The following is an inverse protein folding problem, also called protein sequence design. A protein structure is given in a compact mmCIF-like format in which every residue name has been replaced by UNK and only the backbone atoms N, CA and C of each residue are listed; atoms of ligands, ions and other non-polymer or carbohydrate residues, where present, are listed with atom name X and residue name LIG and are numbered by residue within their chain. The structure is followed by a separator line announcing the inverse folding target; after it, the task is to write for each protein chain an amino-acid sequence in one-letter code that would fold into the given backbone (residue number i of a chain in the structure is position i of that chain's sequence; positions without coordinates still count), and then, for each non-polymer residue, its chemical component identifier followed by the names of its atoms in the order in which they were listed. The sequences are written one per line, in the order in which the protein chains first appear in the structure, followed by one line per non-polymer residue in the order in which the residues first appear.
data_IF_563065839816
#
_entry.id   IF_563065839816
#
_cell.length_a   1.000
_cell.length_b   1.000
_cell.length_c   1.000
_cell.angle_alpha   90.00
_cell.angle_beta   90.00
_cell.angle_gamma   90.00
#
_symmetry.space_group_name_H-M   'P 1'
#
loop_
_entity.id
_entity.type
_entity.pdbx_description
1 polymer ?
#
# COMPACT_ATOMS: atom_id res chain seq x y z
N UNK A 1 -0.62 -10.68 -10.31
CA UNK A 1 -1.45 -9.60 -11.21
C UNK A 1 -0.03 -8.55 -11.38
N UNK A 2 0.42 -8.73 -12.78
CA UNK A 2 1.66 -7.76 -12.83
C UNK A 2 0.65 -6.63 -13.70
N UNK A 3 1.20 -5.02 -13.35
CA UNK A 3 0.90 -4.26 -13.89
C UNK A 3 2.06 -3.37 -14.78
N UNK A 4 1.59 -3.23 -16.24
CA UNK A 4 2.32 -2.84 -17.39
C UNK A 4 2.15 -1.39 -17.93
N UNK A 5 2.96 -0.51 -17.70
CA UNK A 5 3.44 0.57 -18.41
C UNK A 5 3.05 0.53 -19.91
N UNK A 6 2.60 1.16 -20.85
CA UNK A 6 2.87 1.93 -22.12
C UNK A 6 3.23 2.97 -22.50
N UNK A 7 4.20 3.67 -23.25
CA UNK A 7 4.74 4.51 -23.24
C UNK A 7 4.46 4.93 -24.76
N UNK A 8 4.56 6.57 -25.07
CA UNK A 8 4.16 6.69 -26.99
C UNK A 8 3.56 5.97 -27.42
N UNK A 9 1.92 5.94 -27.21
CA UNK A 9 1.08 5.76 -27.73
C UNK A 9 0.15 6.58 -28.59
N UNK A 10 0.27 6.45 -29.88
CA UNK A 10 -0.81 7.18 -30.93
C UNK A 10 -1.38 7.26 -30.17
N UNK A 11 -2.55 8.63 -31.40
CA UNK A 11 -3.71 8.78 -30.51
C UNK A 11 -4.42 8.45 -31.30
N UNK A 12 -4.44 7.55 -32.05
CA UNK A 12 -5.24 6.41 -33.17
C UNK A 12 -5.19 5.11 -32.40
N UNK A 13 -4.33 4.80 -31.56
CA UNK A 13 -4.74 3.71 -30.47
C UNK A 13 -5.95 3.61 -29.58
N UNK A 14 -6.11 2.34 -29.63
CA UNK A 14 -7.12 2.39 -29.17
C UNK A 14 -6.89 1.03 -27.74
N UNK A 15 -7.96 1.78 -26.71
CA UNK A 15 -7.94 0.41 -25.62
C UNK A 15 -7.91 -0.84 -25.94
N UNK A 16 -9.01 -0.97 -27.36
CA UNK A 16 -9.30 -2.67 -27.59
C UNK A 16 -8.55 -3.18 -28.38
N UNK A 17 -7.47 -2.45 -29.60
CA UNK A 17 -6.25 -3.08 -30.06
C UNK A 17 -5.06 -3.02 -28.96
N UNK A 18 -4.65 -2.43 -27.99
CA UNK A 18 -3.38 -2.72 -27.12
C UNK A 18 -5.06 -4.06 -26.60
N UNK A 19 -5.26 -3.84 -25.60
CA UNK A 19 -6.03 -5.37 -25.38
C UNK A 19 -5.44 -6.56 -26.00
N UNK A 20 -6.18 -6.68 -27.18
CA UNK A 20 -6.01 -7.68 -28.55
C UNK A 20 -4.61 -8.61 -28.78
N UNK A 21 -3.05 -7.18 -28.40
CA UNK A 21 -2.02 -7.01 -28.69
C UNK A 21 -1.17 -7.85 -27.28
N UNK A 22 -1.84 -7.64 -26.30
CA UNK A 22 -1.52 -7.68 -25.29
C UNK A 22 -1.64 -9.69 -24.30
N UNK A 23 -3.55 -9.52 -25.03
CA UNK A 23 -4.16 -10.95 -25.13
C UNK A 23 -3.49 -12.04 -26.07
N UNK A 24 -2.12 -11.92 -27.02
CA UNK A 24 -1.35 -12.94 -27.51
C UNK A 24 -0.21 -13.29 -26.27
N UNK A 25 -0.07 -12.77 -25.43
CA UNK A 25 1.06 -13.40 -24.32
C UNK A 25 0.40 -13.35 -23.28
N UNK A 26 -0.42 -13.23 -22.64
CA UNK A 26 -1.19 -13.57 -21.65
C UNK A 26 -2.79 -12.60 -21.20
N UNK A 27 -3.69 -13.18 -20.34
CA UNK A 27 -4.81 -12.51 -20.31
C UNK A 27 -4.76 -11.44 -19.18
N UNK A 28 -5.44 -10.46 -20.27
CA UNK A 28 -5.26 -9.13 -19.49
C UNK A 28 -6.62 -9.14 -18.51
N UNK A 29 -6.30 -8.63 -17.97
CA UNK A 29 -7.29 -8.16 -17.08
C UNK A 29 -8.22 -6.84 -17.01
N UNK A 30 -7.35 -5.59 -16.79
CA UNK A 30 -7.61 -4.20 -17.29
C UNK A 30 -6.43 -3.68 -18.26
N UNK A 31 -7.30 -2.69 -19.09
CA UNK A 31 -6.77 -1.37 -19.82
C UNK A 31 -7.22 -0.83 -19.70
N UNK A 32 -6.35 0.81 -19.34
CA UNK A 32 -6.73 1.95 -19.27
C UNK A 32 -5.52 2.96 -20.21
N UNK A 33 -6.08 3.14 -20.94
CA UNK A 33 -5.35 4.39 -22.25
C UNK A 33 -5.52 6.15 -21.81
N UNK A 34 -4.91 6.39 -21.39
CA UNK A 34 -4.66 8.10 -20.89
C UNK A 34 -3.62 8.69 -21.60
N UNK A 35 -4.30 9.42 -22.96
CA UNK A 35 -3.64 10.23 -23.63
C UNK A 35 -2.95 9.66 -24.94
N UNK A 36 -1.31 9.55 -24.02
CA UNK A 36 -0.26 9.21 -25.15
C UNK A 36 0.23 7.84 -24.27
N UNK A 37 0.12 7.39 -23.30
CA UNK A 37 0.24 6.26 -22.42
C UNK A 37 -0.62 5.72 -21.60
N UNK A 38 -0.39 4.36 -21.53
CA UNK A 38 -1.61 3.20 -21.27
C UNK A 38 -0.96 2.92 -20.14
N UNK A 39 -2.16 1.65 -19.37
CA UNK A 39 -1.19 1.06 -18.30
C UNK A 39 -2.63 -0.85 -18.66
N UNK A 40 -1.65 -1.71 -18.42
CA UNK A 40 -2.24 -3.20 -18.81
C UNK A 40 -2.40 -3.63 -17.54
N UNK A 41 -3.04 -4.29 -16.86
CA UNK A 41 -3.02 -5.25 -16.16
C UNK A 41 -2.95 -7.18 -16.48
N UNK A 42 -1.95 -7.59 -16.17
CA UNK A 42 -1.91 -9.24 -16.87
C UNK A 42 -1.98 -10.14 -15.65
N UNK A 43 -2.42 -10.93 -15.58
CA UNK A 43 -3.11 -12.19 -14.40
C UNK A 43 -1.77 -12.49 -13.91
N UNK A 44 -0.57 -13.23 -15.07
CA UNK A 44 0.63 -13.69 -14.71
C UNK A 44 1.69 -13.23 -15.09
N UNK A 45 2.78 -13.17 -14.00
CA UNK A 45 3.79 -12.48 -14.26
C UNK A 45 5.01 -12.97 -15.59
N UNK A 46 5.16 -14.36 -15.92
CA UNK A 46 5.85 -14.64 -17.18
C UNK A 46 4.98 -14.22 -18.55
N UNK A 47 4.33 -14.23 -19.01
CA UNK A 47 3.15 -13.73 -19.97
C UNK A 47 3.62 -11.68 -19.70
N UNK A 48 3.60 -11.28 -18.37
CA UNK A 48 3.84 -9.90 -18.64
C UNK A 48 5.03 -9.40 -18.97
N UNK A 49 6.07 -10.04 -18.61
CA UNK A 49 7.78 -10.56 -18.77
C UNK A 49 8.18 -10.48 -20.29
N UNK A 50 7.34 -11.69 -21.02
CA UNK A 50 7.18 -11.93 -22.38
C UNK A 50 6.79 -10.72 -23.09
N UNK A 51 5.33 -10.37 -23.26
CA UNK A 51 4.65 -9.49 -23.62
C UNK A 51 5.92 -8.06 -23.00
N UNK A 52 6.56 -7.71 -22.39
CA UNK A 52 7.38 -6.25 -22.32
C UNK A 52 8.24 -6.45 -23.59
N UNK A 53 9.60 -7.73 -23.04
CA UNK A 53 10.10 -8.17 -24.39
C UNK A 53 9.99 -8.01 -25.97
N UNK A 54 8.77 -8.71 -26.03
CA UNK A 54 8.22 -8.29 -27.83
C UNK A 54 7.58 -7.75 -28.06
N UNK A 55 7.28 -6.61 -27.29
CA UNK A 55 6.12 -5.34 -27.56
C UNK A 55 6.90 -4.31 -27.31
N UNK A 56 7.72 -4.55 -27.08
CA UNK A 56 8.82 -2.71 -26.41
C UNK A 56 9.50 -2.12 -27.98
N UNK A 57 9.42 -1.18 -28.13
CA UNK A 57 9.35 -1.21 -29.19
C UNK A 57 8.25 -1.36 -30.74
N UNK A 58 7.53 -2.15 -30.31
CA UNK A 58 6.55 -2.96 -31.67
C UNK A 58 6.21 -1.18 -32.27
N UNK A 59 5.98 -1.33 -33.67
CA UNK A 59 5.51 0.04 -34.28
C UNK A 59 3.75 0.04 -34.50
N UNK A 60 3.19 0.54 -33.75
CA UNK A 60 1.97 0.90 -33.88
C UNK A 60 1.34 1.77 -34.55
N UNK A 61 0.52 1.70 -35.95
CA UNK A 61 0.21 3.39 -36.08
C UNK A 61 1.61 3.93 -36.65
N UNK A 62 2.65 3.36 -37.14
CA UNK A 62 3.83 4.06 -37.43
C UNK A 62 4.40 4.83 -36.09
N UNK A 63 4.11 4.66 -35.09
CA UNK A 63 4.75 4.89 -33.94
C UNK A 63 5.27 3.67 -32.76
N UNK A 64 6.81 3.87 -32.52
CA UNK A 64 6.90 2.89 -31.61
C UNK A 64 6.83 2.71 -30.15
N UNK A 65 5.97 2.12 -29.72
CA UNK A 65 5.54 1.76 -28.24
C UNK A 65 6.11 1.34 -27.52
N UNK A 66 6.31 1.92 -26.47
CA UNK A 66 7.25 1.57 -25.10
C UNK A 66 6.36 0.71 -23.86
N UNK A 67 7.03 -0.61 -24.05
CA UNK A 67 6.51 -1.58 -23.01
C UNK A 67 7.07 -1.91 -21.76
N UNK A 68 6.72 -1.44 -20.23
CA UNK A 68 7.76 -1.70 -19.20
C UNK A 68 7.43 -1.99 -18.22
N UNK A 69 7.85 -3.07 -17.45
CA UNK A 69 7.27 -3.09 -16.02
C UNK A 69 7.04 -1.91 -15.41
N UNK A 70 5.68 -1.54 -15.26
CA UNK A 70 4.85 -0.43 -14.48
C UNK A 70 5.33 -0.76 -13.12
N UNK A 71 6.10 -0.12 -12.32
CA UNK A 71 6.66 -0.33 -10.72
C UNK A 71 5.51 0.34 -10.34
N UNK A 72 4.45 0.13 -10.44
CA UNK A 72 3.15 0.33 -9.00
C UNK A 72 3.99 -0.86 -7.93
N UNK A 73 4.40 -0.71 -7.21
CA UNK A 73 4.42 -1.19 -5.78
C UNK A 73 3.04 -0.67 -5.65
N UNK A 74 2.45 -1.77 -6.01
CA UNK A 74 0.89 -2.14 -5.62
C UNK A 74 0.95 -1.40 -4.20
N UNK A 75 0.07 -0.19 -3.98
CA UNK A 75 -0.38 0.67 -3.18
C UNK A 75 -1.35 -0.18 -2.01
N UNK A 76 -0.79 -1.34 -1.61
CA UNK A 76 -0.86 -1.59 -0.16
C UNK A 76 -0.39 -0.91 0.52
N UNK A 77 -0.92 0.06 1.20
CA UNK A 77 0.03 0.93 2.05
C UNK A 77 0.14 -0.05 2.84
N UNK A 78 2.16 -0.29 3.09
CA UNK A 78 2.88 -1.02 3.80
C UNK A 78 3.38 0.23 4.39
N UNK A 79 3.11 1.27 4.39
CA UNK A 79 3.07 2.26 5.12
C UNK A 79 2.32 2.87 6.34
N UNK A 80 2.50 2.39 7.71
CA UNK A 80 2.08 2.39 8.81
C UNK A 80 2.07 3.62 9.58
N UNK A 81 1.31 4.36 10.13
CA UNK A 81 1.62 5.53 10.93
C UNK A 81 0.80 5.11 12.43
N UNK A 82 2.54 5.42 13.03
CA UNK A 82 1.26 5.24 14.73
C UNK A 82 1.70 6.66 15.42
N UNK A 83 0.80 6.75 15.95
CA UNK A 83 0.65 7.92 16.77
C UNK A 83 0.73 7.95 18.00
N UNK A 84 0.68 8.95 18.85
CA UNK A 84 0.95 8.98 20.28
C UNK A 84 1.84 8.43 20.65
N UNK A 85 3.28 8.34 20.23
CA UNK A 85 4.34 7.68 20.50
C UNK A 85 5.01 8.54 22.04
N UNK A 86 4.68 7.76 22.98
CA UNK A 86 5.94 8.27 24.10
C UNK A 86 7.29 8.93 23.69
N UNK A 87 7.66 10.55 23.75
CA UNK A 87 8.90 10.91 23.75
C UNK A 87 10.12 10.60 24.08
N UNK A 88 9.83 9.10 24.91
CA UNK A 88 10.78 8.69 25.89
C UNK A 88 11.23 6.99 24.18
N UNK A 89 10.11 6.73 23.74
CA UNK A 89 9.81 5.61 22.85
C UNK A 89 11.52 5.89 21.52
N UNK A 90 12.53 5.10 21.17
CA UNK A 90 13.17 4.95 20.64
C UNK A 90 12.80 4.35 19.21
N UNK A 91 13.27 4.95 18.07
CA UNK A 91 13.40 4.01 16.96
C UNK A 91 13.27 2.68 16.71
N UNK A 92 14.32 2.06 17.72
CA UNK A 92 14.98 0.81 17.44
C UNK A 92 13.97 0.02 18.77
N UNK A 93 13.42 0.72 19.62
CA UNK A 93 12.31 -0.30 20.23
C UNK A 93 11.12 -0.45 19.03
N UNK A 94 10.60 0.16 18.75
CA UNK A 94 9.02 0.57 17.79
C UNK A 94 9.73 -0.19 16.37
N UNK A 95 10.51 0.09 16.56
CA UNK A 95 11.50 -1.28 15.11
C UNK A 95 11.30 -2.83 15.74
N UNK A 96 11.71 -2.71 16.55
CA UNK A 96 12.25 -4.52 16.78
C UNK A 96 10.55 -4.98 17.35
N UNK A 97 9.56 -3.85 17.77
CA UNK A 97 8.41 -4.58 17.83
C UNK A 97 7.58 -4.56 16.53
N UNK A 98 7.39 -4.18 15.27
CA UNK A 98 7.63 -4.15 14.10
C UNK A 98 8.05 -5.67 13.24
N UNK A 99 9.25 -5.64 13.71
CA UNK A 99 9.89 -6.89 13.65
C UNK A 99 9.68 -7.72 13.78
N UNK A 100 8.63 -8.38 14.76
CA UNK A 100 8.08 -9.46 15.18
C UNK A 100 6.77 -10.08 14.46
N UNK A 101 6.60 -9.24 13.90
CA UNK A 101 5.29 -9.09 12.73
C UNK A 101 5.81 -9.32 11.35
N UNK A 102 6.67 -8.76 10.93
CA UNK A 102 7.66 -8.76 9.57
C UNK A 102 8.63 -7.75 9.39
N UNK A 103 9.01 -7.71 8.29
CA UNK A 103 10.41 -6.92 8.00
C UNK A 103 9.87 -5.89 7.81
N UNK A 104 10.54 -4.86 8.63
CA UNK A 104 10.40 -3.59 8.61
C UNK A 104 11.34 -3.03 7.84
N UNK A 105 11.66 -2.75 6.63
CA UNK A 105 11.94 -1.40 6.05
C UNK A 105 12.78 0.02 6.31
N UNK A 106 12.03 0.48 6.61
CA UNK A 106 11.57 2.10 6.72
C UNK A 106 11.13 2.17 8.55
N UNK A 107 11.69 3.20 9.22
CA UNK A 107 11.01 3.09 10.68
C UNK A 107 11.90 4.98 10.57
N UNK A 108 10.76 5.70 10.94
CA UNK A 108 11.28 7.21 10.68
C UNK A 108 9.94 7.66 11.97
N UNK A 109 10.76 8.48 13.00
CA UNK A 109 9.73 8.98 14.18
C UNK A 109 9.99 10.67 14.01
N UNK A 110 8.99 11.10 14.08
CA UNK A 110 8.67 12.41 13.83
C UNK A 110 7.92 13.15 15.23
N UNK A 111 8.32 13.88 15.83
CA UNK A 111 7.74 14.24 17.63
C UNK A 111 7.16 13.42 18.26
N UNK A 112 5.32 13.39 17.72
CA UNK A 112 4.66 12.54 18.31
C UNK A 112 4.00 11.24 17.86
N UNK A 113 4.41 11.16 16.15
CA UNK A 113 3.86 10.38 15.52
C UNK A 113 5.11 9.50 15.27
N UNK A 114 5.26 8.60 14.32
CA UNK A 114 5.97 7.44 13.40
C UNK A 114 5.66 6.91 12.26
N UNK A 115 6.24 6.53 11.42
CA UNK A 115 5.88 6.24 10.18
C UNK A 115 6.65 4.71 9.96
N UNK A 116 5.83 3.66 9.76
CA UNK A 116 6.85 2.53 9.55
C UNK A 116 6.91 1.52 8.21
N UNK A 117 7.66 1.67 7.23
CA UNK A 117 7.69 0.69 5.87
C UNK A 117 7.60 -0.47 6.31
N UNK A 118 6.74 -1.66 6.06
CA UNK A 118 6.76 -3.61 5.70
C UNK A 118 7.26 -3.17 4.20
N UNK A 119 7.68 -4.61 4.68
CA UNK A 119 8.18 -4.99 3.23
C UNK A 119 6.52 -5.78 2.65
N UNK A 120 6.13 -6.42 3.75
CA UNK A 120 4.39 -7.11 3.40
C UNK A 120 3.43 -6.15 3.70
N UNK A 121 2.54 -6.00 2.56
CA UNK A 121 1.50 -5.71 3.33
C UNK A 121 0.61 -6.70 4.06
N UNK A 122 0.39 -7.78 3.90
CA UNK A 122 0.22 -8.77 5.05
C UNK A 122 0.31 -8.66 6.61
N UNK A 123 1.77 -9.08 6.75
CA UNK A 123 2.64 -8.35 7.92
C UNK A 123 2.55 -6.99 8.42
N UNK A 124 2.14 -6.07 7.61
CA UNK A 124 1.74 -4.83 8.25
C UNK A 124 0.43 -4.78 8.53
N UNK A 125 -0.81 -5.62 8.25
CA UNK A 125 -1.72 -5.74 8.88
C UNK A 125 -1.82 -6.41 9.82
N UNK A 126 -1.33 -7.82 10.27
CA UNK A 126 -1.04 -8.33 11.69
C UNK A 126 -0.67 -7.78 12.53
N UNK A 127 0.71 -6.52 11.94
CA UNK A 127 1.02 -5.78 13.24
C UNK A 127 0.09 -4.72 13.81
N UNK A 128 -0.72 -4.17 12.42
CA UNK A 128 -1.94 -3.30 13.13
C UNK A 128 -2.60 -3.95 14.31
N UNK A 129 -3.34 -5.36 13.84
CA UNK A 129 -4.06 -6.11 14.78
C UNK A 129 -3.42 -6.61 15.92
N UNK A 130 -1.86 -6.60 16.15
CA UNK A 130 -1.74 -6.74 17.30
C UNK A 130 -1.10 -5.68 18.24
N UNK A 131 -0.61 -5.23 17.67
CA UNK A 131 -0.18 -3.23 18.09
C UNK A 131 -1.61 -2.26 18.29
N UNK A 132 -2.29 -2.55 18.12
CA UNK A 132 -3.41 -1.09 18.16
C UNK A 132 -3.86 -1.32 19.50
N UNK A 133 -4.05 -0.46 20.00
CA UNK A 133 -4.47 -0.75 21.50
C UNK A 133 -3.44 -1.14 22.78
N UNK A 134 -2.09 -1.59 22.25
CA UNK A 134 -1.05 -2.11 23.23
C UNK A 134 -0.43 -0.78 23.76
N UNK A 135 -0.56 -1.32 25.70
CA UNK A 135 0.05 -0.51 26.43
C UNK A 135 1.87 -0.65 26.58
N UNK A 136 2.50 -0.18 26.43
CA UNK A 136 3.59 0.08 26.61
C UNK A 136 4.75 0.97 27.13
N UNK A 137 4.97 0.45 28.40
CA UNK A 137 6.00 1.86 29.59
C UNK A 137 5.28 2.55 30.25
N UNK A 138 3.84 2.58 30.39
CA UNK A 138 3.07 3.21 31.27
C UNK A 138 2.46 4.36 30.56
N UNK A 139 2.60 4.60 29.04
CA UNK A 139 1.82 5.27 27.59
C UNK A 139 0.97 4.68 27.41
N UNK A 140 -0.04 4.85 27.26
CA UNK A 140 -0.92 3.75 26.22
C UNK A 140 -0.01 4.25 24.86
N UNK A 141 -0.01 3.42 24.38
CA UNK A 141 0.98 3.97 22.78
C UNK A 141 -0.52 4.23 21.89
N UNK A 142 -0.72 5.14 21.87
CA UNK A 142 -2.10 5.01 20.66
C UNK A 142 -1.93 4.02 19.39
N UNK A 143 -2.63 3.45 19.13
CA UNK A 143 -3.36 2.80 17.75
C UNK A 143 -2.38 3.11 16.86
N UNK A 144 -2.09 2.08 16.05
CA UNK A 144 -1.76 2.12 15.06
C UNK A 144 -2.75 2.76 14.06
N UNK A 145 -2.62 4.24 13.79
CA UNK A 145 -4.10 4.34 13.11
C UNK A 145 -3.13 4.21 11.64
N UNK A 146 -3.79 2.41 11.00
CA UNK A 146 -3.32 1.98 9.52
C UNK A 146 -3.83 3.09 8.64
N UNK A 147 -3.10 4.00 8.25
CA UNK A 147 -3.84 4.63 6.63
C UNK A 147 -3.83 3.23 5.70
N UNK A 148 -4.91 2.91 5.95
CA UNK A 148 -5.42 2.40 4.64
C UNK A 148 -6.18 3.31 3.85
N UNK A 149 -4.91 4.15 3.65
CA UNK A 149 -5.65 5.15 2.80
C UNK A 149 -5.80 4.75 1.05
N UNK A 150 -7.28 3.98 1.20
CA UNK A 150 -7.91 3.78 0.39
C UNK A 150 -8.44 5.55 -0.03
N UNK A 151 -8.26 6.02 -1.57
CA UNK A 151 -8.60 7.53 -1.18
C UNK A 151 -10.37 7.16 -1.00
N UNK A 152 -11.15 7.27 0.03
CA UNK A 152 -12.54 7.26 0.20
C UNK A 152 -12.95 6.87 1.54
N UNK A 153 -13.05 8.52 1.81
CA UNK A 153 -13.96 8.32 3.70
C UNK A 153 -13.12 7.59 4.88
N UNK A 154 -12.51 9.05 4.98
CA UNK A 154 -12.29 9.31 6.55
C UNK A 154 -12.19 10.90 6.63
N UNK A 155 -13.27 11.46 7.28
CA UNK A 155 -13.61 12.74 7.45
C UNK A 155 -13.10 12.64 8.60
N UNK A 156 -12.40 14.34 8.84
CA UNK A 156 -11.88 14.64 10.45
C UNK A 156 -13.44 14.75 11.03
N UNK A 157 -13.18 13.72 12.38
CA UNK A 157 -13.99 14.09 12.78
C UNK A 157 -13.52 14.80 14.18
N UNK A 158 -13.17 15.99 14.55
CA UNK A 158 -12.33 16.35 15.70
C UNK A 158 -13.55 16.14 16.89
N UNK A 159 -13.13 15.94 18.46
CA UNK A 159 -14.13 15.69 19.34
C UNK A 159 -13.09 14.67 20.44
N UNK A 160 -13.12 15.68 21.67
CA UNK A 160 -13.09 15.72 23.17
C UNK A 160 -11.78 14.70 23.62
N UNK A 161 -10.99 14.66 24.22
CA UNK A 161 -10.65 14.83 24.96
C UNK A 161 -12.01 14.35 26.51
N UNK A 162 -11.74 13.26 27.05
CA UNK A 162 -12.72 13.17 28.08
C UNK A 162 -12.08 11.90 28.83
N UNK A 163 -11.18 13.09 29.84
CA UNK A 163 -11.34 12.11 31.48
C UNK A 163 -12.85 11.53 31.56
N UNK A 164 -12.70 10.80 32.87
CA UNK A 164 -13.20 10.48 33.59
C UNK A 164 -13.57 8.82 33.47
N UNK A 165 -13.39 7.38 34.61
CA UNK A 165 -13.34 7.67 36.14
C UNK A 165 -13.65 6.64 36.11
N UNK A 166 -11.99 6.28 37.46
CA UNK A 166 -12.45 4.91 38.47
C UNK A 166 -13.95 3.99 38.76
N UNK A 167 -14.06 3.15 38.88
CA UNK A 167 -14.49 2.54 39.81
C UNK A 167 -14.79 0.84 39.63
N UNK A 168 -14.00 0.34 40.56
CA UNK A 168 -14.72 -0.59 41.08
C UNK A 168 -15.84 -1.75 40.56
N UNK A 169 -15.04 -2.93 39.98
CA UNK A 169 -15.84 -4.36 40.37
C UNK A 169 -15.51 -5.17 41.74
N UNK A 170 -16.37 -4.72 42.50
CA UNK A 170 -16.37 -5.56 43.63
C UNK A 170 -17.57 -6.66 43.83
N UNK A 171 -17.52 -7.98 43.86
CA UNK A 171 -18.13 -8.79 44.18
C UNK A 171 -20.01 -8.63 44.35
N UNK A 172 -20.12 -10.07 43.82
CA UNK A 172 -21.77 -10.65 44.83
C UNK A 172 -22.68 -10.44 43.65
N UNK A 173 -24.18 -11.03 43.23
CA UNK A 173 -24.52 -12.58 43.99
C UNK A 173 -24.96 -12.96 42.83
N UNK A 174 -25.12 -14.73 42.81
CA UNK A 174 -25.90 -15.51 42.73
C UNK A 174 -26.43 -16.39 44.38
#
# INVERSE_FOLDING_TARGET
MVKLFIGNLPREATEQEIRSLFEQYGKVLECDIIKNYGFVHIEDKTAAEDAIRNLHHYKLHGVNINVEASKNKSKASTKLHVGNISPTCTNMELRAKFEEYGSVIECDIVKDYAFVHMERAEDAVEAIRGLDNTEFQGSVHAAVLAAVLNRGCFQQDGGARGLLSNSCVHNKVC
#
